data_IF_410456955205
#
_entry.id   IF_410456955205
#
_cell.length_a   1.000
_cell.length_b   1.000
_cell.length_c   1.000
_cell.angle_alpha   90.00
_cell.angle_beta   90.00
_cell.angle_gamma   90.00
#
_symmetry.space_group_name_H-M   'P 1'
#
loop_
_entity.id
_entity.type
_entity.pdbx_description
1 polymer ?
#
# COMPACT_ATOMS: atom_id res chain seq x y z
N UNK A 1 10.63 15.79 -1.42
CA UNK A 1 10.31 15.59 -2.62
C UNK A 1 11.33 14.76 -3.71
N UNK A 2 12.65 14.78 -3.68
CA UNK A 2 13.43 13.98 -4.60
C UNK A 2 13.02 12.31 -4.42
N UNK A 3 13.28 11.74 -3.19
CA UNK A 3 12.83 10.66 -2.58
C UNK A 3 11.20 9.94 -3.37
N UNK A 4 10.61 11.18 -2.68
CA UNK A 4 8.89 10.56 -3.53
C UNK A 4 8.67 10.54 -4.93
N UNK A 5 9.46 11.28 -5.52
CA UNK A 5 9.53 11.39 -7.22
C UNK A 5 10.45 9.86 -7.59
N UNK A 6 11.77 9.57 -6.66
CA UNK A 6 12.56 8.49 -7.30
C UNK A 6 11.60 7.09 -6.67
N UNK A 7 10.57 6.88 -6.00
CA UNK A 7 10.35 5.89 -5.67
C UNK A 7 8.61 5.77 -6.60
N UNK A 8 8.16 7.11 -6.85
CA UNK A 8 6.70 6.98 -7.94
C UNK A 8 7.44 6.62 -9.29
N UNK A 9 9.19 7.28 -9.63
CA UNK A 9 9.63 6.47 -11.06
C UNK A 9 9.57 5.10 -10.88
N UNK A 10 10.17 4.11 -9.55
CA UNK A 10 10.69 2.97 -9.87
C UNK A 10 8.96 2.26 -9.78
N UNK A 11 8.07 3.08 -8.68
CA UNK A 11 6.80 2.17 -9.14
C UNK A 11 5.85 2.30 -10.07
N UNK A 12 6.09 3.63 -11.44
CA UNK A 12 5.87 3.49 -12.57
C UNK A 12 6.70 2.36 -13.33
N UNK A 13 8.04 2.58 -13.58
CA UNK A 13 8.62 1.15 -14.09
C UNK A 13 8.20 -0.31 -13.69
N UNK A 14 8.26 -0.43 -12.70
CA UNK A 14 7.33 -1.81 -12.06
C UNK A 14 5.80 -2.26 -12.55
N UNK A 15 4.95 -0.91 -12.51
CA UNK A 15 3.27 -1.42 -12.97
C UNK A 15 3.45 -1.35 -14.68
N UNK A 16 4.53 -0.89 -15.51
CA UNK A 16 4.35 -0.84 -16.50
C UNK A 16 4.98 -2.82 -17.48
N UNK A 17 5.68 -2.91 -16.89
CA UNK A 17 6.15 -4.18 -16.42
C UNK A 17 5.35 -5.38 -16.19
N UNK A 18 4.14 -5.02 -14.99
CA UNK A 18 3.52 -5.84 -14.69
C UNK A 18 1.99 -5.87 -15.62
N UNK A 19 1.71 -4.82 -16.03
CA UNK A 19 0.36 -4.67 -17.20
C UNK A 19 0.73 -5.08 -17.99
N UNK A 20 2.15 -5.16 -18.86
CA UNK A 20 2.25 -5.89 -19.84
C UNK A 20 2.23 -7.30 -20.05
N UNK A 21 2.23 -7.55 -18.90
CA UNK A 21 2.04 -9.26 -18.29
C UNK A 21 0.51 -9.44 -17.88
N UNK A 22 -0.71 -8.49 -17.92
CA UNK A 22 -1.33 -8.85 -17.30
C UNK A 22 -1.70 -9.29 -15.86
N UNK A 23 -1.14 -8.42 -15.23
CA UNK A 23 -0.78 -8.73 -13.36
C UNK A 23 -1.49 -7.92 -12.97
N UNK A 24 -2.18 -8.29 -12.15
CA UNK A 24 -3.35 -7.11 -11.35
C UNK A 24 -2.58 -6.84 -10.36
N UNK A 25 -2.30 -5.45 -9.80
CA UNK A 25 -1.19 -4.93 -9.19
C UNK A 25 -1.95 -3.25 -8.28
N UNK A 26 -1.26 -3.29 -7.06
CA UNK A 26 -1.46 -2.00 -6.44
C UNK A 26 -0.15 -1.32 -5.50
N UNK A 27 -0.28 -0.29 -5.88
CA UNK A 27 0.99 0.10 -4.65
C UNK A 27 0.45 0.96 -3.25
N UNK A 28 0.97 0.83 -2.45
CA UNK A 28 0.85 1.26 -0.82
C UNK A 28 2.67 1.73 -0.12
N UNK A 29 2.11 1.50 0.79
CA UNK A 29 2.61 2.39 2.46
C UNK A 29 3.39 3.59 2.40
N UNK A 30 4.06 4.35 2.96
CA UNK A 30 4.50 5.59 3.71
C UNK A 30 4.30 6.49 2.09
N UNK A 31 4.91 6.18 0.65
CA UNK A 31 4.47 6.67 -0.53
C UNK A 31 2.79 7.24 -0.84
N UNK A 32 1.85 6.47 -0.33
CA UNK A 32 0.74 6.97 -0.30
C UNK A 32 0.39 8.65 0.42
N UNK A 33 0.51 8.05 1.66
CA UNK A 33 0.77 9.52 2.32
C UNK A 33 2.08 10.39 2.23
N UNK A 34 2.77 10.20 1.86
CA UNK A 34 3.98 10.90 0.74
C UNK A 34 3.17 11.76 -0.29
N UNK A 35 2.59 11.25 -1.37
CA UNK A 35 1.80 11.27 -2.29
C UNK A 35 0.69 12.77 -2.13
N UNK A 36 -0.21 12.37 -0.84
CA UNK A 36 -1.48 13.34 -0.97
C UNK A 36 -1.08 14.16 0.41
N UNK A 37 0.10 14.25 0.97
CA UNK A 37 0.38 15.00 2.04
C UNK A 37 1.39 16.07 1.32
N UNK A 38 1.56 15.75 0.19
CA UNK A 38 3.13 16.83 -0.33
C UNK A 38 4.55 16.56 0.66
N UNK A 39 4.46 15.10 1.49
CA UNK A 39 5.59 15.25 2.43
C UNK A 39 6.85 14.71 1.80
N UNK A 40 8.05 15.19 2.29
CA UNK A 40 8.86 14.59 1.61
C UNK A 40 9.63 12.83 2.61
N UNK A 41 8.59 12.55 3.76
CA UNK A 41 9.26 10.95 4.82
C UNK A 41 8.40 10.17 3.40
N UNK A 42 9.41 9.68 2.97
CA UNK A 42 8.84 8.40 2.47
C UNK A 42 9.88 7.12 2.52
N UNK A 43 10.11 6.21 2.97
CA UNK A 43 11.02 5.23 3.30
C UNK A 43 10.80 3.94 2.91
N UNK A 44 9.28 3.56 2.18
CA UNK A 44 8.62 2.18 1.98
C UNK A 44 7.78 2.60 0.86
N UNK A 45 8.11 1.49 -0.06
CA UNK A 45 6.57 0.88 -1.04
C UNK A 45 6.60 -0.39 -0.87
N UNK A 46 5.14 -0.77 -1.16
CA UNK A 46 5.07 -1.97 -1.23
C UNK A 46 3.74 -1.88 -2.71
N UNK A 47 3.95 -3.10 -2.91
CA UNK A 47 3.20 -3.24 -4.07
C UNK A 47 2.39 -4.68 -4.01
N UNK A 48 1.23 -4.82 -4.11
CA UNK A 48 0.47 -6.02 -4.01
C UNK A 48 0.09 -6.24 -4.51
N UNK A 49 -0.08 -7.85 -5.28
CA UNK A 49 -0.08 -8.90 -6.18
C UNK A 49 -1.13 -9.21 -6.46
N UNK A 50 -2.33 -9.62 -7.07
CA UNK A 50 -3.01 -10.66 -7.11
C UNK A 50 -2.62 -11.37 -8.01
N UNK A 51 -2.66 -12.89 -7.26
CA UNK A 51 -2.39 -14.66 -7.25
C UNK A 51 -3.33 -14.81 -8.18
N UNK A 52 -4.72 -14.59 -8.21
CA UNK A 52 -5.53 -15.26 -9.03
C UNK A 52 -5.92 -17.05 -8.62
N UNK A 53 -5.20 -17.70 -9.41
CA UNK A 53 -5.24 -19.49 -8.91
C UNK A 53 -3.94 -19.80 -8.72
N UNK A 54 -2.93 -19.16 -8.27
CA UNK A 54 -1.80 -19.40 -7.93
C UNK A 54 -0.90 -18.04 -7.00
N UNK A 55 0.35 -19.03 -6.55
CA UNK A 55 1.00 -17.77 -5.93
C UNK A 55 1.58 -16.80 -6.68
N UNK A 56 1.47 -15.63 -6.39
CA UNK A 56 1.50 -14.36 -7.72
C UNK A 56 3.23 -14.58 -7.99
N UNK A 57 3.92 -14.36 -7.06
CA UNK A 57 5.48 -14.28 -7.06
C UNK A 57 5.93 -15.41 -8.43
N UNK A 58 5.58 -16.24 -8.76
CA UNK A 58 6.16 -16.86 -10.40
C UNK A 58 5.60 -16.14 -11.50
N UNK A 59 4.45 -15.23 -11.45
CA UNK A 59 3.98 -14.23 -12.63
C UNK A 59 5.19 -13.04 -12.06
N UNK A 60 5.17 -12.21 -11.43
CA UNK A 60 6.14 -11.20 -10.82
C UNK A 60 7.38 -11.76 -11.41
N UNK A 61 7.74 -12.13 -11.45
CA UNK A 61 9.77 -13.09 -11.62
C UNK A 61 9.66 -13.14 -13.06
N UNK A 62 8.66 -13.65 -14.01
CA UNK A 62 8.61 -14.23 -15.29
C UNK A 62 8.36 -12.77 -15.80
N UNK A 63 7.21 -11.74 -15.37
CA UNK A 63 7.42 -9.99 -15.95
C UNK A 63 8.57 -9.57 -15.95
N UNK A 64 9.64 -9.72 -14.55
CA UNK A 64 10.54 -9.14 -14.51
C UNK A 64 11.69 -9.97 -15.21
N UNK A 65 11.83 -10.59 -15.81
CA UNK A 65 12.52 -11.67 -16.22
C UNK A 65 13.08 -10.39 -17.76
N UNK A 66 14.75 -10.52 -17.77
CA UNK A 66 14.93 -9.70 -19.08
C UNK A 66 15.25 -8.22 -18.43
N UNK A 67 14.23 -7.47 -18.13
CA UNK A 67 14.67 -6.06 -17.56
C UNK A 67 16.38 -5.48 -16.95
N UNK A 68 16.85 -4.59 -17.75
CA UNK A 68 17.88 -4.72 -17.43
C UNK A 68 17.98 -3.37 -16.17
N UNK A 69 16.47 -3.11 -15.71
CA UNK A 69 16.34 -2.23 -14.80
C UNK A 69 16.12 -2.43 -13.56
N UNK A 70 15.37 -3.88 -13.29
CA UNK A 70 14.61 -4.96 -12.17
C UNK A 70 15.77 -5.52 -11.96
N UNK A 71 16.32 -6.16 -10.61
CA UNK A 71 16.60 -7.01 -9.68
C UNK A 71 15.47 -7.80 -8.97
N UNK A 72 15.67 -9.35 -9.05
CA UNK A 72 14.25 -9.94 -7.91
C UNK A 72 15.04 -10.67 -7.06
N UNK A 73 15.20 -10.29 -5.66
CA UNK A 73 15.44 -11.44 -4.70
C UNK A 73 14.22 -11.84 -3.74
N UNK A 74 14.24 -13.31 -4.17
CA UNK A 74 13.43 -13.88 -3.26
C UNK A 74 13.87 -14.12 -1.60
N UNK A 75 12.61 -14.18 -0.79
CA UNK A 75 12.79 -14.10 0.69
C UNK A 75 12.07 -15.31 1.33
N UNK A 76 11.97 -16.49 0.70
CA UNK A 76 11.51 -17.72 1.04
C UNK A 76 10.57 -17.78 2.33
N UNK A 77 11.51 -17.45 3.64
CA UNK A 77 11.21 -17.37 5.08
C UNK A 77 9.90 -17.23 5.32
N UNK A 78 10.43 -15.48 4.58
CA UNK A 78 9.20 -14.49 5.22
C UNK A 78 7.60 -14.36 3.86
N UNK A 79 8.06 -15.12 3.12
CA UNK A 79 7.20 -14.91 1.87
C UNK A 79 7.03 -13.41 1.24
N UNK A 80 8.17 -13.15 1.40
CA UNK A 80 8.23 -11.44 0.61
C UNK A 80 9.54 -12.25 -0.75
N UNK A 81 8.79 -11.16 -1.88
CA UNK A 81 9.72 -10.99 -3.06
C UNK A 81 9.78 -9.65 -3.03
N UNK A 82 11.16 -9.13 -3.43
CA UNK A 82 12.18 -7.39 -3.23
C UNK A 82 12.38 -7.68 -5.24
N UNK A 83 11.64 -6.24 -5.25
CA UNK A 83 12.27 -6.31 -6.50
C UNK A 83 13.04 -4.83 -6.81
N UNK A 84 14.22 -4.89 -7.18
CA UNK A 84 14.91 -3.31 -6.94
C UNK A 84 15.30 -2.97 -7.88
N UNK A 85 14.82 -1.60 -7.98
CA UNK A 85 15.21 -0.67 -9.57
C UNK A 85 16.50 -0.19 -9.16
N UNK A 86 17.39 -0.03 -10.69
CA UNK A 86 18.58 -0.13 -10.06
C UNK A 86 19.04 1.33 -10.83
N UNK A 87 18.08 1.52 -12.14
CA UNK A 87 18.48 2.90 -12.13
C UNK A 87 18.70 4.36 -11.95
N UNK A 88 18.11 4.32 -10.69
CA UNK A 88 18.32 5.48 -9.32
C UNK A 88 19.48 5.44 -8.11
N UNK A 89 19.87 6.07 -7.77
CA UNK A 89 20.80 6.63 -6.59
C UNK A 89 20.47 6.64 -5.71
N UNK A 90 20.35 6.33 -4.56
CA UNK A 90 20.35 5.07 -4.10
C UNK A 90 19.25 4.23 -5.61
N UNK A 91 19.56 2.81 -5.29
CA UNK A 91 18.35 1.95 -5.79
C UNK A 91 17.18 1.70 -4.86
N UNK A 92 16.40 1.65 -5.63
CA UNK A 92 14.95 1.56 -5.11
C UNK A 92 14.42 0.21 -4.75
N UNK A 93 14.18 -0.23 -3.58
CA UNK A 93 13.93 -1.37 -3.10
C UNK A 93 11.85 -1.18 -3.40
N UNK A 94 11.33 -2.11 -3.67
CA UNK A 94 9.89 -2.80 -4.14
C UNK A 94 9.66 -4.10 -3.49
N UNK A 95 8.92 -3.76 -2.32
CA UNK A 95 8.53 -5.38 -1.29
C UNK A 95 7.20 -5.33 -1.99
N UNK A 96 7.20 -7.01 -2.80
CA UNK A 96 6.23 -7.24 -3.59
C UNK A 96 5.50 -8.28 -2.44
N UNK A 97 4.18 -8.01 -2.22
CA UNK A 97 3.40 -8.95 -1.62
C UNK A 97 1.97 -9.57 -1.75
N UNK A 98 1.98 -10.65 -1.48
CA UNK A 98 0.70 -11.16 -2.10
C UNK A 98 -0.37 -10.82 -1.67
N UNK A 99 -1.42 -10.39 -2.21
CA UNK A 99 -3.06 -10.01 -2.09
C UNK A 99 -3.49 -11.10 -1.29
N UNK A 100 -4.26 -10.42 -0.63
CA UNK A 100 -5.51 -11.34 0.51
C UNK A 100 -4.42 -11.89 1.94
N UNK A 101 -2.87 -11.92 1.69
CA UNK A 101 -2.12 -12.26 2.81
C UNK A 101 -2.16 -10.65 3.22
N UNK A 102 -2.12 -9.71 2.38
CA UNK A 102 -1.73 -8.22 2.65
C UNK A 102 -2.65 -7.26 1.84
N UNK A 103 -3.71 -6.62 1.92
CA UNK A 103 -4.16 -5.57 1.36
C UNK A 103 -5.44 -6.88 1.27
N UNK A 104 -6.46 -6.28 -0.18
CA UNK A 104 -7.58 -7.18 -0.58
C UNK A 104 -7.69 -8.31 -1.16
N UNK A 105 -7.88 -9.67 -1.25
CA UNK A 105 -8.11 -10.75 -2.04
C UNK A 105 -7.72 -10.23 -2.82
N UNK A 106 -8.98 -9.66 -3.93
CA UNK A 106 -8.96 -8.71 -5.19
C UNK A 106 -8.33 -7.65 -5.44
N UNK A 107 -7.80 -7.12 -6.06
CA UNK A 107 -7.35 -5.92 -6.89
C UNK A 107 -8.35 -5.41 -8.53
N UNK A 108 -9.24 -4.41 -8.01
CA UNK A 108 -10.34 -4.05 -8.89
C UNK A 108 -10.49 -2.93 -8.76
N UNK A 109 -11.72 -2.02 -9.33
CA UNK A 109 -12.12 -0.92 -9.06
C UNK A 109 -12.43 -0.09 -7.44
N UNK A 110 -12.91 -1.30 -7.14
CA UNK A 110 -13.38 -1.29 -5.41
C UNK A 110 -12.20 -1.03 -4.58
N UNK A 111 -10.98 -1.74 -4.69
CA UNK A 111 -10.23 -1.88 -4.21
C UNK A 111 -8.67 -0.83 -4.56
N UNK A 112 -8.87 -0.66 -5.49
CA UNK A 112 -7.75 0.64 -6.01
C UNK A 112 -8.20 1.82 -6.53
N UNK A 113 -7.22 2.66 -6.76
CA UNK A 113 -7.34 3.64 -7.02
C UNK A 113 -6.38 4.72 -8.04
N UNK A 114 -6.39 5.10 -9.32
CA UNK A 114 -5.29 5.56 -9.99
C UNK A 114 -4.71 6.86 -9.21
N UNK A 115 -3.42 7.07 -9.27
CA UNK A 115 -2.43 7.82 -9.01
C UNK A 115 -1.34 8.55 -9.75
N UNK A 116 -1.58 9.31 -10.72
CA UNK A 116 -0.59 9.71 -11.67
C UNK A 116 -0.39 8.16 -12.74
N UNK A 117 -1.64 7.83 -13.04
CA UNK A 117 -1.70 6.34 -13.65
C UNK A 117 -1.82 5.17 -13.09
N UNK A 118 -0.52 5.51 -11.77
CA UNK A 118 0.05 3.94 -11.16
C UNK A 118 -1.33 3.60 -10.31
N UNK A 119 -1.64 2.45 -10.05
CA UNK A 119 -2.72 1.57 -9.02
C UNK A 119 -2.06 1.77 -7.80
N UNK A 120 -3.38 2.41 -7.10
CA UNK A 120 -2.68 2.51 -5.46
C UNK A 120 -3.59 1.63 -4.82
N UNK A 121 -3.67 1.29 -3.50
CA UNK A 121 -4.66 0.57 -2.78
C UNK A 121 -5.77 2.03 -2.74
N UNK A 122 -7.22 1.63 -2.09
CA UNK A 122 -7.97 2.78 -2.13
C UNK A 122 -7.70 3.48 -0.85
N UNK A 123 -7.78 4.55 0.11
CA UNK A 123 -7.58 4.93 0.93
C UNK A 123 -7.95 4.34 2.12
N UNK A 124 -9.10 3.16 2.16
CA UNK A 124 -9.92 2.41 2.49
C UNK A 124 -8.89 1.22 3.09
N UNK A 125 -8.08 0.50 2.05
CA UNK A 125 -7.29 -0.50 1.85
C UNK A 125 -5.97 -0.51 2.50
N UNK A 126 -5.83 0.92 2.61
CA UNK A 126 -4.46 1.30 3.07
C UNK A 126 -4.61 1.64 4.20
N UNK A 127 -5.79 2.33 4.82
CA UNK A 127 -5.98 2.36 6.48
C UNK A 127 -6.22 0.79 6.53
N UNK A 128 -6.94 0.08 6.59
CA UNK A 128 -7.24 -1.34 7.27
C UNK A 128 -5.63 -2.09 6.64
N UNK A 129 -5.02 -2.02 5.89
CA UNK A 129 -3.56 -2.58 5.65
C UNK A 129 -2.38 -2.31 6.94
N UNK A 130 -2.39 -0.94 7.30
CA UNK A 130 -1.45 0.01 7.87
C UNK A 130 -2.33 -0.47 9.19
N UNK A 131 -3.57 -0.86 9.85
CA UNK A 131 -3.97 -0.79 10.96
C UNK A 131 -3.72 -2.52 11.48
N UNK A 132 -4.17 -3.20 10.23
CA UNK A 132 -3.86 -4.49 10.84
C UNK A 132 -2.18 -4.35 11.33
N UNK A 133 -1.24 -3.65 10.46
CA UNK A 133 0.75 -3.79 10.82
C UNK A 133 0.63 -3.29 12.07
N UNK A 134 -0.65 -2.12 12.50
CA UNK A 134 -0.22 -1.46 13.89
C UNK A 134 -0.26 -2.42 14.88
N UNK A 135 -1.47 -3.20 14.62
CA UNK A 135 -2.43 -3.61 15.70
C UNK A 135 -1.32 -5.31 16.16
N UNK A 136 -0.38 -5.28 15.31
CA UNK A 136 0.64 -6.42 15.22
C UNK A 136 2.27 -5.72 15.93
N UNK A 137 2.55 -4.30 15.64
CA UNK A 137 3.82 -3.96 16.06
C UNK A 137 4.20 -2.54 16.68
N UNK A 138 2.36 -2.09 17.22
CA UNK A 138 2.23 -0.90 17.57
C UNK A 138 3.19 0.25 17.17
N UNK A 139 3.60 0.15 15.28
CA UNK A 139 4.42 1.51 15.07
C UNK A 139 3.60 2.51 14.96
N UNK A 140 4.52 3.72 15.06
CA UNK A 140 4.30 5.02 15.35
C UNK A 140 4.48 5.57 14.07
N UNK A 141 4.93 5.16 13.35
CA UNK A 141 4.43 4.99 11.84
C UNK A 141 3.64 4.87 11.06
N UNK A 142 3.23 3.73 11.54
CA UNK A 142 1.76 3.37 11.14
C UNK A 142 0.75 4.00 11.65
N UNK A 143 0.52 4.43 13.03
CA UNK A 143 0.07 5.18 13.58
C UNK A 143 -0.39 6.64 13.17
N UNK A 144 0.61 7.31 12.89
CA UNK A 144 0.58 8.55 11.88
C UNK A 144 0.28 8.47 10.48
N UNK A 145 0.84 7.71 9.56
CA UNK A 145 -0.43 7.03 8.74
C UNK A 145 -1.83 7.27 8.80
N UNK A 146 -1.97 6.08 9.53
CA UNK A 146 -3.93 6.13 9.75
C UNK A 146 -4.50 7.39 10.18
N UNK A 147 -3.96 8.24 11.59
CA UNK A 147 -4.25 9.59 11.78
C UNK A 147 -4.48 10.41 10.82
N UNK A 148 -3.37 10.49 10.02
CA UNK A 148 -3.08 11.74 9.04
C UNK A 148 -4.25 11.36 7.62
N UNK A 149 -4.58 9.77 7.37
CA UNK A 149 -5.56 9.18 6.41
C UNK A 149 -6.94 10.00 6.94
N UNK A 150 -7.47 9.34 8.36
CA UNK A 150 -8.64 9.69 8.76
C UNK A 150 -8.82 11.04 8.88
N UNK A 151 -7.64 11.91 9.48
CA UNK A 151 -8.38 13.40 9.73
C UNK A 151 -8.37 14.02 8.43
N UNK A 152 -7.93 13.72 7.39
CA UNK A 152 -7.63 14.59 6.37
C UNK A 152 -8.95 14.33 5.20
N UNK A 153 -9.03 12.66 5.55
CA UNK A 153 -9.74 11.97 4.32
C UNK A 153 -10.93 10.78 4.78
N UNK A 154 -11.54 11.11 6.22
CA UNK A 154 -12.57 10.34 6.63
C UNK A 154 -13.78 10.19 5.51
N UNK A 155 -14.42 11.46 5.05
CA UNK A 155 -15.48 11.29 3.96
C UNK A 155 -15.14 10.14 2.66
N UNK A 156 -14.10 10.15 2.31
CA UNK A 156 -13.42 8.67 1.22
C UNK A 156 -13.41 7.81 2.02
N UNK A 157 -13.10 7.24 3.23
CA UNK A 157 -13.30 6.15 3.70
C UNK A 157 -14.88 5.15 3.60
N UNK A 158 -14.19 3.97 3.34
CA UNK A 158 -15.40 3.56 3.72
C UNK A 158 -15.14 2.37 4.53
N UNK A 159 -16.08 2.78 5.53
CA UNK A 159 -15.98 1.84 6.78
C UNK A 159 -16.20 0.51 6.89
N UNK A 160 -17.24 -0.14 5.73
CA UNK A 160 -17.47 -1.55 5.75
C UNK A 160 -15.83 -2.20 5.59
N UNK A 161 -14.90 -1.43 5.01
CA UNK A 161 -13.47 -2.14 4.86
C UNK A 161 -12.94 -2.08 6.05
N UNK A 162 -12.82 -1.01 6.81
CA UNK A 162 -11.94 -0.89 8.10
C UNK A 162 -12.81 -1.73 9.25
N UNK A 163 -11.81 -2.51 9.84
CA UNK A 163 -11.90 -3.74 10.83
C UNK A 163 -12.56 -2.51 12.28
N UNK A 164 -13.59 -2.79 12.73
CA UNK A 164 -14.32 -1.58 13.62
C UNK A 164 -13.69 -2.15 15.39
N UNK A 165 -13.43 -3.51 15.23
CA UNK A 165 -12.93 -3.46 16.70
C UNK A 165 -11.16 -3.14 16.82
N UNK A 166 -10.89 -3.55 15.76
CA UNK A 166 -9.23 -2.48 15.89
C UNK A 166 -9.18 -1.34 15.70
N UNK A 167 -10.00 -0.53 14.61
CA UNK A 167 -10.05 0.82 15.05
C UNK A 167 -10.44 1.47 15.97
N UNK A 168 -11.52 1.02 16.88
CA UNK A 168 -12.08 1.41 17.99
C UNK A 168 -11.15 1.34 19.30
N UNK A 169 -9.51 0.35 19.29
CA UNK A 169 -8.88 -0.24 20.17
C UNK A 169 -7.39 1.21 20.13
N UNK A 170 -7.62 1.39 18.09
CA UNK A 170 -6.47 2.71 17.64
C UNK A 170 -6.95 3.76 18.21
N UNK A 171 -8.20 4.09 18.14
CA UNK A 171 -8.48 5.38 18.37
C UNK A 171 -8.75 5.35 19.89
N UNK A 172 -8.69 4.59 21.26
CA UNK A 172 -8.33 4.68 22.37
C UNK A 172 -7.13 5.12 22.90
N UNK A 173 -5.99 4.79 21.82
CA UNK A 173 -4.59 4.98 22.13
C UNK A 173 -4.29 6.20 21.47
N UNK A 174 -4.92 6.59 20.22
CA UNK A 174 -4.80 7.55 19.63
C UNK A 174 -5.80 8.70 19.43
N UNK A 175 -6.68 9.82 20.21
CA UNK A 175 -7.49 10.34 20.41
C UNK A 175 -7.86 11.49 19.36
N UNK A 176 -6.45 11.42 18.88
CA UNK A 176 -6.49 12.69 17.91
C UNK A 176 -7.40 12.14 16.48
N UNK A 177 -7.50 10.73 16.53
CA UNK A 177 -8.44 10.13 15.52
C UNK A 177 -10.05 9.81 15.79
N UNK A 178 -10.28 9.89 16.80
CA UNK A 178 -11.69 10.00 17.46
C UNK A 178 -12.23 10.87 16.81
N UNK A 179 -12.34 11.95 16.65
CA UNK A 179 -13.69 12.87 16.16
C UNK A 179 -13.59 12.14 14.43
N UNK A 180 -12.41 11.89 14.30
CA UNK A 180 -12.37 11.90 12.14
C UNK A 180 -13.63 10.59 12.47
N UNK A 181 -13.18 9.14 13.33
CA UNK A 181 -13.26 7.90 13.81
C UNK A 181 -14.93 8.12 13.67
N UNK A 182 -15.39 8.73 14.31
CA UNK A 182 -17.09 9.23 15.05
C UNK A 182 -17.67 9.62 13.87
N UNK A 183 -17.27 10.93 13.15
CA UNK A 183 -17.79 11.32 11.64
C UNK A 183 -18.19 10.25 10.57
N UNK A 184 -17.18 9.49 10.43
CA UNK A 184 -17.56 8.40 9.30
C UNK A 184 -18.35 7.41 10.43
N UNK A 185 -18.55 6.85 11.31
CA UNK A 185 -19.53 6.06 11.27
C UNK A 185 -20.69 6.93 11.26
N UNK A 186 -21.28 8.24 12.05
CA UNK A 186 -22.11 8.77 11.51
C UNK A 186 -22.67 8.91 10.08
N UNK A 187 -21.58 9.23 9.01
CA UNK A 187 -21.87 9.00 7.98
C UNK A 187 -22.74 7.80 7.51
N UNK A 188 -22.48 6.64 8.25
CA UNK A 188 -22.99 5.01 7.52
C UNK A 188 -23.70 4.90 8.84
N UNK A 189 -24.48 5.48 9.44
CA UNK A 189 -25.87 5.47 10.28
C UNK A 189 -25.30 4.94 11.78
N UNK A 190 -24.01 5.02 11.90
CA UNK A 190 -23.60 3.70 13.37
C UNK A 190 -23.26 4.82 14.11
#
# INVERSE_FOLDING_TARGET
>A
MADTHRLLEAANALSQLLRSHSIPHAFHGSILTAIVSDSPRCDEIYCIVDGGSSHPFGRVRQALAGSDHFTITNSPWSNRLHATYRRLIPAVEIEILPAGEHGPRRLDGSTTMSLKGIPFLTLSEFVRDKLKAWAIRGSERDAHDIVYTLCRYWNRLDINRVPEHDMNHFVKCHRTAALSWAALKRKYGM
#
